data_IF_548426775533
#
_entry.id   IF_548426775533
#
_cell.length_a   1.000
_cell.length_b   1.000
_cell.length_c   1.000
_cell.angle_alpha   90.00
_cell.angle_beta   90.00
_cell.angle_gamma   90.00
#
_symmetry.space_group_name_H-M   'P 1'
#
loop_
_entity.id
_entity.type
_entity.pdbx_description
1 polymer ?
#
# COMPACT_ATOMS: atom_id res chain seq x y z
N UNK A 1 16.48 61.89 76.32
CA UNK A 1 15.39 61.12 75.28
C UNK A 1 15.97 61.33 73.87
N UNK A 2 16.44 60.34 73.10
CA UNK A 2 17.12 60.75 72.25
C UNK A 2 16.44 59.98 71.35
N UNK A 3 15.67 60.49 70.25
CA UNK A 3 14.87 59.68 69.14
C UNK A 3 15.47 59.61 68.24
N UNK A 4 16.30 58.58 67.77
CA UNK A 4 16.51 57.93 66.04
C UNK A 4 15.76 57.85 65.39
N UNK A 5 15.83 58.56 64.40
CA UNK A 5 15.02 58.30 62.82
C UNK A 5 15.47 57.40 61.96
N UNK A 6 15.07 55.93 61.82
CA UNK A 6 15.58 55.34 60.82
C UNK A 6 15.25 55.62 59.51
N UNK A 7 15.82 55.97 58.34
CA UNK A 7 15.46 56.24 57.05
C UNK A 7 15.25 54.68 56.77
N UNK A 8 14.33 54.45 55.72
CA UNK A 8 13.94 53.53 54.96
C UNK A 8 14.65 54.03 53.28
N UNK A 9 15.43 53.29 53.09
CA UNK A 9 15.95 53.59 51.62
C UNK A 9 14.91 52.67 50.50
N UNK A 10 14.31 52.64 49.84
CA UNK A 10 13.76 51.80 49.21
C UNK A 10 13.93 52.13 47.84
N UNK A 11 15.06 50.88 47.39
CA UNK A 11 15.62 50.49 45.65
C UNK A 11 14.50 50.48 44.73
N UNK A 12 14.25 51.25 44.22
CA UNK A 12 13.54 50.94 42.75
C UNK A 12 14.32 49.76 42.12
N UNK A 13 14.12 48.21 42.09
CA UNK A 13 14.38 47.83 40.89
C UNK A 13 13.56 47.65 39.82
N UNK A 14 13.93 48.31 38.41
CA UNK A 14 13.68 47.83 37.21
C UNK A 14 13.74 46.99 36.71
N UNK A 15 12.41 45.97 35.95
CA UNK A 15 12.74 45.12 35.61
C UNK A 15 12.96 45.38 34.23
N UNK A 16 14.72 44.84 33.74
CA UNK A 16 15.19 45.13 32.17
C UNK A 16 14.64 43.63 31.52
N UNK A 17 13.21 43.91 30.74
CA UNK A 17 12.52 43.38 29.96
C UNK A 17 13.69 43.54 28.88
N UNK A 18 14.10 41.94 28.58
CA UNK A 18 15.08 41.93 27.51
C UNK A 18 14.14 41.64 26.05
N UNK A 19 14.12 42.81 25.26
CA UNK A 19 13.22 42.08 24.19
C UNK A 19 13.78 41.07 23.26
N UNK A 20 13.90 40.07 23.06
CA UNK A 20 14.01 39.11 21.97
C UNK A 20 13.27 39.36 21.10
N UNK A 21 14.11 40.16 20.18
CA UNK A 21 13.97 40.76 18.67
C UNK A 21 13.89 38.72 17.81
N UNK A 22 12.82 38.56 17.56
CA UNK A 22 12.52 37.65 16.42
C UNK A 22 13.06 38.12 15.39
N UNK A 23 14.06 37.35 15.36
CA UNK A 23 15.13 37.06 13.68
C UNK A 23 13.68 36.77 12.81
N UNK A 24 13.86 37.70 11.31
CA UNK A 24 13.05 37.71 11.01
C UNK A 24 13.12 36.60 9.92
N UNK A 25 12.52 35.03 9.54
CA UNK A 25 12.49 34.00 9.17
C UNK A 25 12.65 34.52 7.61
N UNK A 26 14.03 34.01 7.29
CA UNK A 26 14.50 34.71 6.02
C UNK A 26 13.37 34.59 4.39
N UNK A 27 12.67 35.33 4.03
CA UNK A 27 11.80 35.06 3.09
C UNK A 27 12.54 33.93 1.70
N UNK A 28 12.19 32.70 1.72
CA UNK A 28 12.66 32.07 0.90
C UNK A 28 13.15 32.71 -0.34
N UNK A 29 13.96 32.56 -0.72
CA UNK A 29 14.67 33.72 -2.11
C UNK A 29 13.63 33.01 -3.41
N UNK A 30 13.58 34.57 -4.41
CA UNK A 30 12.66 34.53 -5.17
C UNK A 30 13.31 33.11 -6.28
N UNK A 31 14.54 32.82 -6.26
CA UNK A 31 15.19 31.51 -7.12
C UNK A 31 14.57 30.77 -6.71
N UNK A 32 14.76 30.49 -4.89
CA UNK A 32 14.12 28.86 -4.53
C UNK A 32 12.82 28.44 -4.98
N UNK A 33 11.67 29.88 -5.23
CA UNK A 33 10.67 29.53 -5.24
C UNK A 33 10.01 29.07 -6.88
N UNK A 34 11.03 29.94 -8.17
CA UNK A 34 11.09 29.56 -8.92
C UNK A 34 11.42 28.48 -9.50
N UNK A 35 12.53 27.68 -8.51
CA UNK A 35 13.40 26.62 -8.54
C UNK A 35 12.21 25.45 -8.15
N UNK A 36 11.60 25.69 -7.59
CA UNK A 36 10.54 24.49 -7.14
C UNK A 36 9.70 24.62 -7.60
N UNK A 37 8.80 25.43 -8.27
CA UNK A 37 7.77 26.03 -9.60
C UNK A 37 8.42 24.78 -10.70
N UNK A 38 9.68 25.16 -11.14
CA UNK A 38 10.21 24.18 -12.36
C UNK A 38 10.15 22.33 -11.70
N UNK A 39 10.53 22.44 -10.74
CA UNK A 39 11.18 21.06 -10.54
C UNK A 39 9.10 20.47 -10.30
N UNK A 40 8.29 21.49 -10.07
CA UNK A 40 7.05 20.93 -9.94
C UNK A 40 6.46 20.19 -11.25
N UNK A 41 6.92 21.70 -12.67
CA UNK A 41 6.66 21.09 -13.53
C UNK A 41 6.98 19.87 -14.19
N UNK A 42 8.59 19.68 -14.05
CA UNK A 42 9.53 18.64 -13.82
C UNK A 42 8.74 17.12 -14.08
N UNK A 43 7.91 17.32 -12.59
CA UNK A 43 7.62 16.02 -11.85
C UNK A 43 6.67 15.89 -12.55
N UNK A 44 5.33 16.89 -13.24
CA UNK A 44 4.26 16.61 -13.36
C UNK A 44 4.18 16.05 -14.78
N UNK A 45 5.66 16.73 -15.49
CA UNK A 45 5.30 16.04 -17.22
C UNK A 45 6.37 14.56 -16.72
N UNK A 46 6.97 13.97 -15.67
CA UNK A 46 7.54 13.11 -15.40
C UNK A 46 6.22 11.73 -15.40
N UNK A 47 5.25 12.30 -14.51
CA UNK A 47 4.19 11.78 -14.08
C UNK A 47 3.09 11.55 -15.55
N UNK A 48 3.06 12.31 -16.52
CA UNK A 48 2.48 12.16 -17.19
C UNK A 48 2.74 11.11 -18.57
N UNK A 49 4.56 10.86 -18.31
CA UNK A 49 5.19 10.18 -19.62
C UNK A 49 5.26 8.48 -18.68
N UNK A 50 5.22 8.71 -17.68
CA UNK A 50 5.16 7.24 -16.57
C UNK A 50 4.72 6.13 -17.51
N UNK A 51 5.44 5.33 -17.54
CA UNK A 51 4.61 3.77 -18.24
C UNK A 51 3.53 3.73 -17.01
N UNK A 52 1.90 3.42 -16.97
CA UNK A 52 0.84 3.14 -16.68
C UNK A 52 0.23 2.08 -17.27
N UNK A 53 0.84 0.57 -16.06
CA UNK A 53 0.21 -0.23 -16.86
C UNK A 53 -1.06 -0.95 -16.94
N UNK A 54 -1.85 -1.22 -17.93
CA UNK A 54 -3.23 -1.53 -18.04
C UNK A 54 -3.76 -2.36 -17.21
N UNK A 55 -4.76 -2.31 -16.65
CA UNK A 55 -5.55 -2.95 -15.84
C UNK A 55 -5.76 -4.64 -15.83
N UNK A 56 -5.84 -4.89 -17.43
CA UNK A 56 -6.41 -6.25 -18.26
C UNK A 56 -4.67 -6.98 -17.79
N UNK A 57 -3.60 -6.16 -17.84
CA UNK A 57 -1.98 -6.34 -17.33
C UNK A 57 -1.53 -6.90 -16.30
N UNK A 58 -2.23 -6.23 -15.17
CA UNK A 58 -1.87 -6.49 -14.03
C UNK A 58 -3.06 -7.85 -13.83
N UNK A 59 -4.04 -8.05 -14.02
CA UNK A 59 -5.06 -8.64 -13.85
C UNK A 59 -3.99 -10.10 -14.21
N UNK A 60 -3.79 -10.61 -15.52
CA UNK A 60 -2.87 -11.39 -15.76
C UNK A 60 -1.99 -11.54 -15.00
N UNK A 61 -1.15 -10.57 -14.52
CA UNK A 61 0.02 -10.85 -13.17
C UNK A 61 -0.78 -11.04 -12.02
N UNK A 62 -1.69 -10.85 -11.69
CA UNK A 62 -2.63 -11.88 -10.23
C UNK A 62 -2.96 -13.00 -10.59
N UNK A 63 -3.51 -13.58 -11.66
CA UNK A 63 -3.68 -14.34 -12.55
C UNK A 63 -2.67 -15.24 -12.21
N UNK A 64 -1.40 -15.18 -12.96
CA UNK A 64 0.00 -16.37 -12.73
C UNK A 64 -0.10 -16.48 -10.91
N UNK A 65 0.56 -15.21 -11.05
CA UNK A 65 0.59 -14.97 -8.86
C UNK A 65 -0.34 -16.31 -8.00
N UNK A 66 -1.33 -16.47 -8.79
CA UNK A 66 -2.83 -17.15 -7.77
C UNK A 66 -2.65 -18.93 -8.52
N UNK A 67 -2.45 -18.59 -9.95
CA UNK A 67 -2.40 -20.32 -10.43
C UNK A 67 -0.63 -21.03 -9.62
N UNK A 68 0.35 -20.25 -9.29
CA UNK A 68 1.48 -20.50 -8.88
C UNK A 68 1.68 -20.99 -7.98
N UNK A 69 0.70 -19.92 -6.72
CA UNK A 69 0.50 -20.04 -5.30
C UNK A 69 -0.34 -21.72 -5.14
N UNK A 70 -1.51 -22.08 -6.06
CA UNK A 70 -1.96 -23.13 -6.06
C UNK A 70 -1.07 -24.59 -6.22
N UNK A 71 -0.33 -24.78 -6.96
CA UNK A 71 0.55 -25.13 -7.32
C UNK A 71 1.57 -26.19 -6.30
N UNK A 72 2.20 -24.65 -5.96
CA UNK A 72 3.36 -24.65 -4.78
C UNK A 72 2.48 -25.31 -3.52
N UNK A 73 1.44 -24.72 -2.79
CA UNK A 73 0.95 -24.93 -1.85
C UNK A 73 0.08 -26.78 -1.84
N UNK A 74 -0.24 -27.29 -3.23
CA UNK A 74 -0.21 -29.14 -3.74
C UNK A 74 0.81 -29.42 -3.95
N UNK A 75 1.98 -28.98 -3.89
CA UNK A 75 3.40 -29.93 -3.86
C UNK A 75 3.82 -29.74 -2.32
N UNK A 76 3.08 -28.86 -1.66
CA UNK A 76 3.72 -28.49 -0.12
C UNK A 76 4.77 -27.65 0.06
N UNK A 77 5.45 -27.41 -1.22
CA UNK A 77 6.56 -26.34 -0.85
C UNK A 77 5.98 -24.80 -0.60
N UNK A 78 5.78 -24.69 1.05
CA UNK A 78 5.69 -23.68 2.07
C UNK A 78 6.33 -22.24 1.54
N UNK A 79 7.26 -22.65 1.42
CA UNK A 79 8.52 -21.28 1.11
C UNK A 79 7.88 -21.04 -0.06
N UNK A 80 7.52 -21.48 -1.52
CA UNK A 80 6.98 -20.87 -2.47
C UNK A 80 5.60 -20.31 -1.86
N UNK A 81 5.34 -20.99 -1.62
CA UNK A 81 3.56 -20.34 -1.48
C UNK A 81 3.70 -19.20 -0.59
N UNK A 82 4.69 -19.35 0.94
CA UNK A 82 4.64 -18.21 1.33
C UNK A 82 5.18 -17.12 0.02
N UNK A 83 6.41 -16.86 -0.18
CA UNK A 83 6.54 -16.43 -1.60
C UNK A 83 5.64 -15.58 -2.16
N UNK A 84 4.69 -16.35 -2.97
CA UNK A 84 3.57 -16.04 -3.61
C UNK A 84 2.44 -15.55 -3.64
N UNK A 85 1.91 -15.62 -1.86
CA UNK A 85 1.49 -14.63 -1.23
C UNK A 85 1.43 -13.39 -1.08
N UNK A 86 2.80 -13.57 -0.79
CA UNK A 86 3.37 -11.75 -0.58
C UNK A 86 3.19 -11.26 -2.08
N UNK A 87 3.35 -12.00 -3.12
CA UNK A 87 3.54 -11.65 -4.58
C UNK A 87 2.21 -10.85 -5.00
N UNK A 88 1.56 -11.97 -4.55
CA UNK A 88 0.13 -11.53 -4.57
C UNK A 88 -0.89 -10.33 -4.09
N UNK A 89 0.00 -10.05 -3.14
CA UNK A 89 -0.60 -8.72 -2.04
C UNK A 89 -0.04 -7.70 -2.48
N UNK A 90 1.32 -7.60 -3.26
CA UNK A 90 1.91 -6.33 -3.92
C UNK A 90 1.39 -6.52 -4.79
N UNK A 91 1.14 -7.08 -6.23
CA UNK A 91 0.25 -6.96 -7.56
C UNK A 91 -1.03 -6.15 -7.10
N UNK A 92 -1.63 -6.71 -5.70
CA UNK A 92 -3.22 -6.06 -5.34
C UNK A 92 -3.00 -4.29 -5.17
N UNK A 93 -1.83 -4.58 -4.04
CA UNK A 93 -1.66 -2.75 -4.50
C UNK A 93 -0.83 -2.00 -5.27
N UNK A 94 -0.43 -2.49 -6.74
CA UNK A 94 -0.27 -2.29 -7.73
C UNK A 94 -1.40 -1.87 -8.26
N UNK A 95 -2.16 -2.84 -8.37
CA UNK A 95 -3.25 -2.54 -9.31
C UNK A 95 -4.06 -0.99 -8.66
N UNK A 96 -4.19 -1.18 -7.13
CA UNK A 96 -4.29 0.47 -6.25
C UNK A 96 -3.86 1.28 -6.59
N UNK A 97 -2.63 1.36 -7.01
CA UNK A 97 -1.82 2.61 -7.50
C UNK A 97 -1.91 3.21 -8.57
N UNK A 98 -1.58 2.17 -9.56
CA UNK A 98 -1.92 2.15 -11.15
C UNK A 98 -3.21 2.50 -11.60
N UNK A 99 -4.06 1.47 -11.27
CA UNK A 99 -5.74 1.70 -11.36
C UNK A 99 -6.48 1.81 -10.15
N UNK A 100 -6.80 3.01 -9.72
CA UNK A 100 -7.65 3.39 -8.64
C UNK A 100 -8.92 3.54 -8.90
N UNK A 101 -9.39 3.71 -10.01
CA UNK A 101 -10.61 4.05 -10.49
C UNK A 101 -11.03 2.92 -11.84
N UNK A 102 -12.19 2.71 -11.80
CA UNK A 102 -12.85 1.49 -13.04
C UNK A 102 -14.14 1.97 -12.98
N UNK A 103 -14.25 2.40 -14.46
CA UNK A 103 -15.95 3.14 -14.67
C UNK A 103 -17.07 1.88 -14.73
N UNK A 104 -16.44 0.85 -14.83
CA UNK A 104 -17.22 -0.55 -14.52
C UNK A 104 -17.66 -0.47 -12.72
N UNK A 105 -17.28 -0.35 -12.19
CA UNK A 105 -17.80 0.06 -10.17
C UNK A 105 -18.24 1.47 -9.99
N UNK A 106 -17.75 1.96 -10.77
CA UNK A 106 -19.32 3.33 -10.35
C UNK A 106 -20.10 3.67 -9.83
N UNK A 107 -20.57 4.08 -8.24
CA UNK A 107 -19.69 5.11 -8.31
C UNK A 107 -18.44 4.78 -7.24
N UNK A 108 -18.34 3.61 -6.48
CA UNK A 108 -17.08 2.99 -6.17
C UNK A 108 -16.06 3.02 -6.60
N UNK A 109 -14.98 3.07 -5.95
CA UNK A 109 -13.63 3.22 -6.51
C UNK A 109 -12.92 1.59 -6.45
N UNK A 110 -11.96 1.45 -7.38
CA UNK A 110 -11.06 0.11 -7.54
C UNK A 110 -10.35 -0.13 -6.02
N UNK A 111 -9.53 1.43 -5.98
CA UNK A 111 -9.56 1.32 -4.48
C UNK A 111 -9.59 1.04 -3.36
N UNK A 112 -11.20 1.08 -3.27
CA UNK A 112 -11.61 0.97 -2.29
C UNK A 112 -12.08 -0.57 -1.90
N UNK A 113 -12.72 -1.15 -3.00
CA UNK A 113 -13.62 -2.44 -3.56
C UNK A 113 -12.71 -3.29 -2.69
N UNK A 114 -11.47 -3.48 -4.00
CA UNK A 114 -10.37 -4.18 -4.40
C UNK A 114 -9.71 -5.01 -2.89
N UNK A 115 -9.20 -4.03 -2.18
CA UNK A 115 -8.82 -3.86 -0.88
C UNK A 115 -9.96 -4.84 0.42
N UNK A 116 -10.98 -4.04 0.13
CA UNK A 116 -11.89 -4.46 0.75
C UNK A 116 -12.55 -5.86 0.84
N UNK A 117 -12.54 -6.41 -0.25
CA UNK A 117 -12.44 -8.01 -1.08
C UNK A 117 -11.25 -8.68 -0.37
N UNK A 118 -10.28 -8.52 -1.04
CA UNK A 118 -9.33 -9.41 -0.90
C UNK A 118 -8.59 -9.59 0.47
N UNK A 119 -8.77 -8.04 1.31
CA UNK A 119 -7.90 -8.53 2.75
C UNK A 119 -7.99 -9.60 3.67
N UNK A 120 -9.32 -9.91 3.83
CA UNK A 120 -9.49 -11.03 4.53
C UNK A 120 -9.15 -12.54 4.19
N UNK A 121 -9.28 -12.45 2.20
CA UNK A 121 -8.61 -13.79 2.05
C UNK A 121 -7.06 -14.17 2.14
N UNK A 122 -6.42 -13.19 1.55
CA UNK A 122 -5.11 -13.14 2.00
C UNK A 122 -4.70 -13.65 3.24
N UNK A 123 -5.06 -12.48 3.82
CA UNK A 123 -4.98 -13.23 5.31
C UNK A 123 -5.42 -14.61 5.80
N UNK A 124 -6.15 -14.97 5.78
CA UNK A 124 -6.76 -16.17 5.95
C UNK A 124 -5.78 -17.18 4.63
N UNK A 125 -4.91 -17.06 3.83
CA UNK A 125 -3.87 -18.07 2.84
C UNK A 125 -2.90 -17.31 3.89
N UNK A 126 -2.25 -16.34 4.63
CA UNK A 126 -1.21 -15.93 5.17
C UNK A 126 -1.04 -16.93 6.32
N UNK A 127 -2.18 -17.17 6.97
CA UNK A 127 -2.48 -18.03 8.13
C UNK A 127 -2.18 -19.34 7.63
N UNK A 128 -2.80 -20.18 6.54
CA UNK A 128 -2.59 -21.01 6.31
C UNK A 128 -1.74 -21.84 5.73
N UNK A 129 -0.73 -21.00 5.00
CA UNK A 129 0.27 -21.38 4.54
C UNK A 129 1.72 -21.12 6.06
N UNK A 130 1.48 -20.45 6.52
CA UNK A 130 2.26 -20.49 7.96
C UNK A 130 2.17 -21.46 8.90
N UNK A 131 0.79 -22.29 8.84
CA UNK A 131 0.44 -23.55 9.84
C UNK A 131 0.52 -25.03 8.38
N UNK A 132 1.31 -25.09 7.30
CA UNK A 132 1.67 -25.66 6.45
C UNK A 132 0.29 -27.17 6.45
N UNK A 133 -0.49 -26.52 6.31
CA UNK A 133 -1.87 -27.55 6.80
C UNK A 133 -2.69 -27.17 5.04
N UNK A 134 -2.62 -28.03 4.38
CA UNK A 134 -3.02 -28.50 2.72
C UNK A 134 -4.68 -28.02 2.86
N UNK A 135 -5.45 -28.91 3.97
CA UNK A 135 -6.92 -28.44 4.15
C UNK A 135 -7.40 -26.64 4.03
N UNK A 136 -6.62 -26.36 5.25
CA UNK A 136 -6.20 -25.09 5.19
C UNK A 136 -6.26 -23.85 4.17
N UNK A 137 -5.31 -24.47 3.67
CA UNK A 137 -4.72 -24.14 2.22
C UNK A 137 -5.44 -23.79 1.36
N UNK A 138 -6.33 -24.87 1.39
CA UNK A 138 -7.47 -25.23 -0.54
C UNK A 138 -8.38 -24.75 -0.16
N UNK A 139 -9.01 -24.93 1.33
CA UNK A 139 -10.19 -23.75 1.87
C UNK A 139 -9.90 -21.96 1.80
N UNK A 140 -8.66 -21.55 2.06
CA UNK A 140 -8.36 -20.10 1.99
C UNK A 140 -8.09 -19.49 0.83
N UNK A 141 -8.02 -20.64 -0.22
CA UNK A 141 -7.60 -20.64 -1.68
C UNK A 141 -8.64 -20.36 -2.49
N UNK A 142 -9.80 -21.19 -2.10
CA UNK A 142 -11.09 -21.17 -2.81
C UNK A 142 -11.45 -19.75 -2.27
N UNK A 143 -11.94 -19.68 -1.07
CA UNK A 143 -11.99 -18.04 -0.75
C UNK A 143 -11.75 -16.80 -1.23
N UNK A 144 -10.17 -16.82 -1.63
CA UNK A 144 -9.36 -15.85 -2.48
C UNK A 144 -9.83 -16.31 -3.79
N UNK A 145 -10.23 -17.07 -4.61
CA UNK A 145 -11.00 -17.25 -5.74
C UNK A 145 -12.86 -16.93 -6.15
N UNK A 146 -13.04 -17.07 -5.30
CA UNK A 146 -14.52 -16.49 -5.06
C UNK A 146 -14.61 -14.85 -4.72
N UNK A 147 -13.87 -14.68 -4.00
CA UNK A 147 -13.58 -12.85 -3.82
C UNK A 147 -13.33 -12.41 -5.14
N UNK A 148 -11.89 -13.07 -5.79
CA UNK A 148 -11.65 -12.38 -7.21
C UNK A 148 -13.22 -12.53 -8.51
N UNK A 149 -13.79 -13.52 -8.05
CA UNK A 149 -15.04 -14.13 -9.19
C UNK A 149 -15.86 -13.07 -8.82
N UNK A 150 -16.19 -12.72 -7.34
CA UNK A 150 -17.04 -11.68 -7.31
C UNK A 150 -16.83 -10.22 -7.63
N UNK A 151 -15.56 -9.64 -7.62
CA UNK A 151 -15.52 -8.74 -7.70
C UNK A 151 -15.43 -8.34 -8.81
N UNK A 152 -15.21 -9.03 -10.30
CA UNK A 152 -15.70 -9.16 -11.63
C UNK A 152 -16.70 -9.45 -12.02
N UNK A 153 -18.04 -10.42 -11.13
CA UNK A 153 -19.34 -9.60 -11.66
C UNK A 153 -19.77 -8.66 -10.69
N UNK A 154 -19.29 -8.01 -9.46
CA UNK A 154 -19.64 -6.83 -9.67
C UNK A 154 -19.30 -5.78 -10.47
N UNK A 155 -17.92 -5.94 -11.44
CA UNK A 155 -17.43 -4.91 -12.65
C UNK A 155 -17.95 -5.45 -13.72
N UNK A 156 -19.55 -5.77 -13.58
CA UNK A 156 -19.81 -6.29 -15.02
C UNK A 156 -19.12 -7.96 -15.84
N UNK A 157 -18.06 -8.34 -15.32
CA UNK A 157 -17.27 -8.83 -16.21
C UNK A 157 -17.77 -10.74 -15.56
N UNK A 158 -18.94 -11.42 -15.39
CA UNK A 158 -19.35 -12.02 -14.92
C UNK A 158 -19.02 -13.81 -15.80
N UNK A 159 -18.26 -13.28 -17.56
CA UNK A 159 -17.19 -14.42 -17.49
C UNK A 159 -16.07 -14.98 -16.90
N UNK A 160 -15.14 -14.05 -15.86
CA UNK A 160 -13.92 -14.15 -15.17
C UNK A 160 -14.64 -14.98 -14.16
N UNK A 161 -14.89 -16.28 -14.08
CA UNK A 161 -14.68 -16.95 -13.36
C UNK A 161 -13.82 -17.41 -12.64
N UNK A 162 -12.85 -17.71 -11.81
CA UNK A 162 -11.43 -17.32 -11.03
C UNK A 162 -11.96 -19.49 -10.42
N UNK A 163 -10.69 -19.70 -10.34
CA UNK A 163 -10.82 -21.55 -9.78
C UNK A 163 -9.83 -22.16 -9.73
N UNK A 164 -9.65 -23.20 -9.27
CA UNK A 164 -8.38 -24.08 -9.06
C UNK A 164 -7.78 -24.69 -10.56
N UNK A 165 -6.55 -24.02 -10.90
CA UNK A 165 -5.84 -24.58 -11.60
C UNK A 165 -5.41 -25.80 -11.94
N UNK A 166 -5.69 -26.37 -13.00
CA UNK A 166 -5.68 -27.71 -13.72
C UNK A 166 -4.40 -28.20 -13.90
N UNK A 167 -3.52 -27.28 -14.58
CA UNK A 167 -2.09 -27.15 -15.34
C UNK A 167 -1.60 -25.95 -15.05
N UNK A 168 0.10 -25.93 -14.61
CA UNK A 168 0.50 -24.70 -14.80
C UNK A 168 0.18 -23.77 -16.06
N UNK A 169 0.30 -22.52 -16.16
CA UNK A 169 0.05 -21.92 -17.04
C UNK A 169 1.87 -21.43 -18.11
N UNK A 170 2.56 -21.49 -16.27
CA UNK A 170 3.73 -21.66 -17.16
C UNK A 170 4.55 -22.66 -16.70
N UNK A 171 5.12 -23.66 -17.02
CA UNK A 171 6.18 -24.78 -16.61
C UNK A 171 7.61 -24.51 -15.98
N UNK A 172 8.21 -23.38 -16.29
CA UNK A 172 9.64 -23.58 -16.24
C UNK A 172 9.61 -23.03 -14.89
N UNK A 173 9.22 -23.07 -13.84
CA UNK A 173 9.10 -22.64 -12.63
C UNK A 173 8.85 -24.17 -11.58
N UNK A 174 10.31 -24.76 -11.29
CA UNK A 174 10.22 -26.09 -10.36
C UNK A 174 9.18 -25.12 -9.11
N UNK A 175 8.12 -26.17 -8.89
CA UNK A 175 6.88 -26.13 -7.77
C UNK A 175 7.01 -26.94 -6.50
N UNK A 176 8.32 -28.18 -6.59
CA UNK A 176 8.41 -28.65 -6.23
C UNK A 176 9.52 -28.47 -4.96
N UNK A 177 9.51 -28.82 -3.52
CA UNK A 177 10.61 -28.23 -2.71
C UNK A 177 11.83 -28.97 -2.87
N UNK A 178 13.00 -28.09 -2.81
CA UNK A 178 13.62 -28.30 -2.87
C UNK A 178 14.44 -29.11 -1.73
N UNK A 179 15.35 -29.93 -1.75
CA UNK A 179 15.79 -30.74 -0.48
C UNK A 179 16.95 -29.82 0.70
#
# INVERSE_FOLDING_TARGET
>A
MKKTAFSIFVALLLPCVAAVAAAPVAAADSGDRAEIRALRQQVEELKKSAYHPELGEQMLILQIRHARLWFAGEAGNWNLATFEVQELQEAFDAVVVHNPDDANLQPERLADVLPAMTREPIAALRKAVDSKSKAAFEKAYDGLSAACTGCHRVAGNDMLVIQRPKTPLLDNLRVAPTK
#
